data_IF_396190617807
#
_entry.id   IF_396190617807
#
_cell.length_a   1.000
_cell.length_b   1.000
_cell.length_c   1.000
_cell.angle_alpha   90.00
_cell.angle_beta   90.00
_cell.angle_gamma   90.00
#
_symmetry.space_group_name_H-M   'P 1'
#
loop_
_entity.id
_entity.type
_entity.pdbx_description
1 polymer ?
#
# COMPACT_ATOMS: atom_id res chain seq x y z
N UNK A 1 -16.19 -25.63 48.09
CA UNK A 1 -15.77 -23.84 46.85
C UNK A 1 -14.52 -24.73 46.15
N UNK A 2 -15.04 -25.19 44.87
CA UNK A 2 -13.79 -25.24 43.92
C UNK A 2 -13.52 -24.05 42.90
N UNK A 3 -12.78 -23.56 43.28
CA UNK A 3 -12.41 -22.22 42.42
C UNK A 3 -12.02 -22.66 40.75
N UNK A 4 -12.80 -22.43 39.88
CA UNK A 4 -12.40 -22.95 38.53
C UNK A 4 -11.40 -21.97 38.06
N UNK A 5 -10.02 -21.73 37.43
CA UNK A 5 -9.37 -20.81 37.30
C UNK A 5 -9.51 -21.14 35.37
N UNK A 6 -10.23 -19.91 34.99
CA UNK A 6 -10.46 -20.19 33.49
C UNK A 6 -9.06 -19.33 33.15
N UNK A 7 -8.42 -19.71 32.52
CA UNK A 7 -7.34 -19.21 31.68
C UNK A 7 -7.64 -19.47 30.20
N UNK A 8 -8.00 -17.79 30.47
CA UNK A 8 -8.20 -16.93 28.95
C UNK A 8 -6.83 -17.22 28.03
N UNK A 9 -6.42 -17.97 27.16
CA UNK A 9 -5.79 -17.93 26.57
C UNK A 9 -5.80 -16.97 25.16
N UNK A 10 -4.70 -15.51 25.71
CA UNK A 10 -5.48 -15.01 24.51
C UNK A 10 -4.54 -15.18 23.20
N UNK A 11 -4.82 -16.03 22.37
CA UNK A 11 -4.51 -16.38 21.30
C UNK A 11 -4.16 -14.67 20.42
N UNK A 12 -3.07 -13.79 20.67
CA UNK A 12 -2.80 -13.02 19.43
C UNK A 12 -2.57 -13.72 18.04
N UNK A 13 -3.61 -13.44 17.37
CA UNK A 13 -3.76 -14.16 15.87
C UNK A 13 -2.30 -13.00 15.19
N UNK A 14 -1.05 -13.83 14.93
CA UNK A 14 -0.56 -12.91 14.27
C UNK A 14 -1.32 -12.70 12.85
N UNK A 15 -1.48 -11.45 12.52
CA UNK A 15 -2.40 -11.13 11.35
C UNK A 15 -1.08 -11.47 10.36
N UNK A 16 -1.67 -12.08 9.41
CA UNK A 16 -0.48 -11.76 8.39
C UNK A 16 -0.66 -10.52 7.68
N UNK A 17 0.21 -10.12 7.02
CA UNK A 17 -0.01 -8.97 5.92
C UNK A 17 -0.29 -9.56 4.92
N UNK A 18 -1.73 -8.45 4.47
CA UNK A 18 -2.54 -8.93 3.14
C UNK A 18 -0.85 -8.45 1.82
N UNK A 19 -0.84 -9.77 1.38
CA UNK A 19 0.16 -9.12 -0.13
C UNK A 19 -0.22 -9.38 -1.31
N UNK A 20 -0.42 -7.54 -1.94
CA UNK A 20 -0.79 -7.44 -3.26
C UNK A 20 0.62 -7.32 -4.47
N UNK A 21 0.17 -7.64 -5.34
CA UNK A 21 0.95 -7.85 -6.69
C UNK A 21 0.42 -6.33 -7.73
N UNK A 22 1.32 -5.73 -7.69
CA UNK A 22 0.99 -4.65 -9.47
C UNK A 22 2.36 -4.84 -10.44
N UNK A 23 1.53 -4.87 -11.62
CA UNK A 23 1.86 -4.90 -12.98
C UNK A 23 1.11 -4.01 -13.90
N UNK A 24 2.09 -3.69 -15.36
CA UNK A 24 1.13 -2.55 -16.17
C UNK A 24 0.24 -3.11 -16.87
N UNK A 25 0.37 -4.67 -17.20
CA UNK A 25 -0.44 -4.98 -18.10
C UNK A 25 -1.27 -6.18 -17.37
N UNK A 26 -1.89 -6.17 -16.39
CA UNK A 26 -2.39 -6.90 -15.18
C UNK A 26 -3.90 -6.39 -15.11
N UNK A 27 -4.97 -7.24 -14.51
CA UNK A 27 -5.92 -6.89 -13.87
C UNK A 27 -6.68 -5.71 -13.13
N UNK A 28 -7.57 -4.82 -14.35
CA UNK A 28 -8.06 -4.10 -13.66
C UNK A 28 -9.46 -3.56 -12.24
N UNK A 29 -9.49 -5.80 -12.39
CA UNK A 29 -10.85 -5.90 -11.82
C UNK A 29 -10.08 -5.99 -10.15
N UNK A 30 -10.88 -5.53 -9.37
CA UNK A 30 -11.33 -5.03 -8.13
C UNK A 30 -10.29 -6.75 -7.32
N UNK A 31 -11.02 -7.74 -7.77
CA UNK A 31 -10.58 -9.30 -7.51
C UNK A 31 -8.95 -9.51 -7.29
N UNK A 32 -8.34 -8.67 -8.16
CA UNK A 32 -6.54 -8.51 -8.14
C UNK A 32 -5.95 -8.17 -7.33
N UNK A 33 -7.02 -7.72 -5.67
CA UNK A 33 -6.65 -7.56 -4.45
C UNK A 33 -6.39 -8.61 -3.50
N UNK A 34 -6.98 -9.37 -3.98
CA UNK A 34 -6.72 -10.82 -3.02
C UNK A 34 -5.87 -11.85 -4.00
N UNK A 35 -5.47 -11.93 -5.60
CA UNK A 35 -5.36 -12.57 -6.44
C UNK A 35 -4.08 -12.77 -6.50
N UNK A 36 -3.09 -12.49 -5.57
CA UNK A 36 -1.70 -12.68 -5.74
C UNK A 36 -1.02 -12.38 -6.75
N UNK A 37 0.56 -12.95 -6.45
CA UNK A 37 1.40 -13.33 -8.08
C UNK A 37 0.42 -13.69 -9.05
N UNK A 38 -0.34 -14.62 -9.04
CA UNK A 38 -0.93 -15.26 -10.63
C UNK A 38 -2.19 -14.10 -10.82
N UNK A 39 -2.49 -12.97 -9.73
CA UNK A 39 -3.56 -12.19 -10.91
C UNK A 39 -3.02 -10.54 -10.18
N UNK A 40 -2.10 -9.87 -10.27
CA UNK A 40 -1.62 -8.73 -10.03
C UNK A 40 -2.87 -7.57 -10.66
N UNK A 41 -2.58 -6.46 -9.83
CA UNK A 41 -3.19 -5.60 -10.21
C UNK A 41 -2.78 -4.62 -10.92
N UNK A 42 -3.30 -3.79 -12.51
CA UNK A 42 -2.65 -2.53 -12.87
C UNK A 42 -3.14 -1.51 -12.64
N UNK A 43 -4.06 -1.28 -12.07
CA UNK A 43 -4.71 0.24 -11.62
C UNK A 43 -3.75 -0.08 -9.87
N UNK A 44 -2.75 0.94 -9.97
CA UNK A 44 -2.16 1.66 -8.00
C UNK A 44 -3.07 2.24 -7.51
N UNK A 45 -3.68 3.38 -8.50
CA UNK A 45 -4.38 3.97 -7.63
C UNK A 45 -5.63 3.17 -6.36
N UNK A 46 -6.55 2.39 -7.45
CA UNK A 46 -7.27 0.86 -6.69
C UNK A 46 -6.10 0.49 -5.75
N UNK A 47 -5.12 0.32 -5.49
CA UNK A 47 -4.32 -0.78 -4.81
C UNK A 47 -3.98 0.33 -3.15
N UNK A 48 -3.62 1.76 -4.08
CA UNK A 48 -3.09 2.82 -2.86
C UNK A 48 -4.47 3.08 -2.07
N UNK A 49 -5.65 2.88 -2.52
CA UNK A 49 -6.73 3.23 -2.12
C UNK A 49 -7.14 2.28 -0.79
N UNK A 50 -6.56 0.97 -1.49
CA UNK A 50 -6.95 0.30 -0.18
C UNK A 50 -6.24 -0.38 0.86
N UNK A 51 -5.04 0.22 0.67
CA UNK A 51 -3.65 0.84 1.75
C UNK A 51 -4.50 1.72 2.81
N UNK A 52 -5.15 2.66 2.11
CA UNK A 52 -5.89 4.17 2.57
C UNK A 52 -7.11 3.06 4.17
N UNK A 53 -7.44 1.89 3.52
CA UNK A 53 -8.67 1.57 4.04
C UNK A 53 -8.59 0.32 5.27
N UNK A 54 -6.84 -0.23 5.01
CA UNK A 54 -6.23 -1.69 5.78
C UNK A 54 -5.21 -1.25 5.76
N UNK A 55 -5.11 -1.10 6.93
CA UNK A 55 -3.05 -1.59 7.81
C UNK A 55 -2.76 -2.94 6.99
N UNK A 56 -1.26 -3.33 7.89
CA UNK A 56 -0.70 -4.38 7.72
C UNK A 56 -0.84 -5.31 5.73
N UNK A 57 -0.27 -4.28 5.01
CA UNK A 57 -0.25 -4.40 3.66
C UNK A 57 0.86 -4.11 3.20
N UNK A 58 1.32 -5.69 2.08
CA UNK A 58 3.09 -5.25 1.60
C UNK A 58 2.27 -5.60 0.22
N UNK A 59 2.82 -4.43 -0.60
CA UNK A 59 2.70 -4.37 -1.97
C UNK A 59 4.05 -4.16 -2.82
N UNK A 60 4.00 -5.57 -3.71
CA UNK A 60 5.04 -5.46 -4.65
C UNK A 60 4.98 -4.89 -5.89
N UNK A 61 5.61 -4.13 -6.27
CA UNK A 61 5.62 -3.20 -7.88
C UNK A 61 6.71 -4.05 -8.98
N UNK A 62 5.92 -4.75 -9.78
CA UNK A 62 7.17 -5.09 -10.96
C UNK A 62 7.76 -4.06 -12.14
N UNK A 63 8.63 -4.04 -12.34
CA UNK A 63 9.25 -2.67 -12.89
C UNK A 63 8.20 -2.20 -13.95
N UNK A 64 8.53 -1.07 -14.52
CA UNK A 64 7.38 -0.23 -15.27
C UNK A 64 7.04 0.90 -14.87
N UNK A 65 6.33 2.09 -15.35
CA UNK A 65 5.57 3.29 -15.51
C UNK A 65 4.10 3.30 -15.10
N UNK A 66 3.86 3.44 -13.43
CA UNK A 66 2.92 3.57 -13.03
C UNK A 66 2.44 4.86 -12.83
N UNK A 67 1.14 5.28 -13.87
CA UNK A 67 0.43 6.77 -13.71
C UNK A 67 -0.86 6.83 -12.94
N UNK A 68 -0.40 7.87 -11.72
CA UNK A 68 -1.47 8.12 -10.49
C UNK A 68 -2.14 9.50 -11.40
N UNK A 69 -3.57 9.52 -11.69
CA UNK A 69 -3.81 10.99 -12.32
C UNK A 69 -4.19 11.91 -11.23
N UNK A 70 -4.75 13.04 -11.97
CA UNK A 70 -4.47 14.21 -11.70
C UNK A 70 -5.58 14.48 -10.30
N UNK A 71 -4.87 15.49 -9.56
CA UNK A 71 -6.01 15.60 -7.97
C UNK A 71 -5.71 14.38 -7.32
N UNK A 72 -5.51 13.19 -7.57
CA UNK A 72 -4.96 12.42 -6.12
C UNK A 72 -4.13 12.45 -5.23
N UNK A 73 -5.07 13.32 -4.32
CA UNK A 73 -4.06 13.66 -2.98
C UNK A 73 -4.22 12.43 -1.88
N UNK A 74 -3.24 11.70 -1.97
CA UNK A 74 -3.31 10.41 -1.27
C UNK A 74 -2.68 10.70 0.16
N UNK A 75 -3.80 10.86 1.02
CA UNK A 75 -3.71 10.83 2.66
C UNK A 75 -3.57 9.71 2.94
N UNK A 76 -2.83 8.83 3.89
CA UNK A 76 -3.25 7.61 4.58
C UNK A 76 -2.77 7.93 6.27
N UNK A 77 -4.22 8.55 6.69
CA UNK A 77 -4.14 8.89 8.04
C UNK A 77 -4.36 7.22 9.17
N UNK A 78 -3.43 6.98 10.05
CA UNK A 78 -3.57 5.72 10.95
C UNK A 78 -3.46 4.58 10.53
N UNK A 79 -3.17 4.00 9.06
CA UNK A 79 -2.13 3.35 8.59
C UNK A 79 -1.07 2.81 9.17
N UNK A 80 -0.51 1.24 9.58
CA UNK A 80 0.45 1.12 10.02
C UNK A 80 0.71 -0.32 9.35
N UNK A 81 1.95 -0.73 9.09
CA UNK A 81 2.72 -1.71 8.89
C UNK A 81 2.74 -1.99 7.53
N UNK A 82 2.73 -0.59 6.51
CA UNK A 82 2.91 -1.02 4.78
C UNK A 82 3.73 -1.27 4.52
N UNK A 83 4.26 -2.32 3.38
CA UNK A 83 5.22 -1.87 2.72
C UNK A 83 5.18 -1.92 0.87
N UNK A 84 5.57 -0.88 0.69
CA UNK A 84 5.32 -0.75 -0.72
C UNK A 84 7.14 -1.01 -1.48
N UNK A 85 7.23 -1.97 -2.34
CA UNK A 85 7.90 -2.49 -3.03
C UNK A 85 8.33 -2.81 -4.45
N UNK A 86 9.98 -1.66 -5.31
CA UNK A 86 9.94 -2.57 -6.34
C UNK A 86 10.44 -3.76 -6.36
N UNK A 87 10.04 -4.56 -7.25
CA UNK A 87 9.91 -6.16 -6.68
C UNK A 87 10.76 -6.71 -8.74
N UNK A 88 11.93 -6.39 -8.56
CA UNK A 88 12.36 -7.43 -9.60
C UNK A 88 13.64 -5.73 -10.15
N UNK A 89 14.75 -6.34 -11.18
CA UNK A 89 15.96 -5.87 -11.84
C UNK A 89 15.05 -4.69 -12.74
N UNK A 90 14.88 -3.47 -12.50
CA UNK A 90 14.50 -2.40 -13.46
C UNK A 90 14.05 -1.69 -12.45
N UNK A 91 13.92 -0.50 -13.21
CA UNK A 91 12.97 0.77 -12.35
C UNK A 91 11.73 0.65 -12.34
N UNK A 92 11.24 1.22 -11.13
CA UNK A 92 9.78 1.49 -10.93
C UNK A 92 9.39 2.82 -10.81
N UNK A 93 8.81 3.25 -11.50
CA UNK A 93 8.43 4.92 -11.54
C UNK A 93 6.65 4.83 -11.40
N UNK A 94 6.48 5.79 -9.97
CA UNK A 94 5.39 6.15 -10.16
C UNK A 94 5.22 7.28 -10.26
N UNK A 95 4.79 7.92 -11.14
CA UNK A 95 4.50 9.48 -12.09
C UNK A 95 3.05 10.17 -11.45
N UNK A 96 3.05 10.99 -10.85
CA UNK A 96 2.04 11.60 -10.49
C UNK A 96 2.02 13.10 -11.64
N UNK A 97 0.57 12.72 -12.09
CA UNK A 97 0.05 14.05 -13.40
C UNK A 97 -0.89 14.60 -12.39
N UNK A 98 -0.17 15.75 -12.22
CA UNK A 98 -1.29 16.21 -11.71
C UNK A 98 -1.03 17.62 -10.67
N UNK A 99 -1.36 18.67 -10.61
CA UNK A 99 -1.27 20.02 -9.48
C UNK A 99 -1.43 19.30 -8.39
N UNK A 100 -0.54 19.37 -7.36
CA UNK A 100 -0.55 18.95 -6.21
C UNK A 100 -0.86 16.94 -5.58
N UNK A 101 -0.31 16.59 -7.04
CA UNK A 101 -0.22 14.70 -6.67
C UNK A 101 0.95 14.76 -5.86
N UNK A 102 0.40 13.56 -4.83
CA UNK A 102 1.50 13.09 -4.00
C UNK A 102 0.89 12.07 -2.14
N UNK A 103 1.83 11.73 -1.94
CA UNK A 103 1.62 10.75 -0.99
C UNK A 103 2.03 11.31 0.39
N UNK A 104 1.30 11.22 1.06
CA UNK A 104 1.18 11.80 2.66
C UNK A 104 0.66 10.72 4.13
N UNK A 105 1.42 10.46 4.65
CA UNK A 105 1.45 9.45 5.54
C UNK A 105 1.51 10.32 7.19
N UNK A 106 0.10 10.86 7.84
CA UNK A 106 -0.45 11.09 8.77
C UNK A 106 -0.68 10.13 10.09
N UNK A 107 0.19 10.17 11.04
CA UNK A 107 -0.24 9.30 12.04
C UNK A 107 0.11 8.40 11.77
N UNK A 108 0.50 7.80 10.92
CA UNK A 108 1.30 6.38 10.27
C UNK A 108 2.53 5.97 11.49
N UNK A 109 2.57 4.47 11.09
CA UNK A 109 3.40 3.71 11.48
C UNK A 109 4.50 2.31 10.76
N UNK A 110 5.26 2.31 10.87
CA UNK A 110 6.08 1.46 10.08
C UNK A 110 5.49 1.53 8.86
N UNK A 111 5.84 2.07 7.56
CA UNK A 111 5.69 2.51 6.59
C UNK A 111 7.09 2.41 5.98
N UNK A 112 7.19 1.20 5.24
CA UNK A 112 8.36 0.98 4.57
C UNK A 112 7.90 1.38 2.55
N UNK A 113 9.24 2.30 2.03
CA UNK A 113 9.11 2.35 0.85
C UNK A 113 10.41 2.04 -0.10
N UNK A 114 10.43 1.01 -0.79
CA UNK A 114 11.69 0.38 -1.33
C UNK A 114 11.79 0.16 -2.69
N UNK A 115 12.71 0.49 -3.30
CA UNK A 115 13.12 0.46 -4.81
C UNK A 115 12.07 1.31 -5.61
N UNK A 116 11.41 2.53 -5.52
CA UNK A 116 10.39 3.23 -6.22
C UNK A 116 10.80 4.71 -6.24
N UNK A 117 10.76 5.23 -7.60
CA UNK A 117 11.33 6.57 -7.54
C UNK A 117 9.83 7.29 -7.98
N UNK A 118 9.61 8.11 -6.84
CA UNK A 118 8.26 9.01 -7.29
C UNK A 118 9.03 10.22 -7.99
N UNK A 119 7.86 10.56 -9.62
CA UNK A 119 8.09 11.47 -10.09
C UNK A 119 6.82 12.58 -10.25
N UNK A 120 7.15 13.65 -9.73
CA UNK A 120 6.21 14.61 -9.71
C UNK A 120 5.31 14.31 -8.62
N UNK A 121 5.45 13.68 -8.00
CA UNK A 121 4.64 13.39 -6.42
C UNK A 121 4.62 14.35 -4.97
N UNK A 122 5.30 15.32 -5.12
CA UNK A 122 5.27 16.34 -4.03
C UNK A 122 4.05 17.25 -4.04
N UNK A 123 3.83 17.82 -2.92
CA UNK A 123 2.65 18.59 -2.78
C UNK A 123 3.13 19.46 -2.23
N UNK A 124 2.89 20.71 -1.69
CA UNK A 124 3.12 21.81 -0.52
C UNK A 124 2.05 21.00 0.45
N UNK A 125 3.15 21.29 1.58
CA UNK A 125 2.39 20.89 2.73
C UNK A 125 2.65 22.11 3.51
N UNK A 126 1.59 22.50 4.38
CA UNK A 126 1.28 23.37 5.73
C UNK A 126 2.47 22.48 6.85
N UNK A 127 3.58 23.38 7.22
CA UNK A 127 3.85 22.99 8.82
C UNK A 127 3.26 23.50 9.76
N UNK A 128 2.81 22.82 10.26
CA UNK A 128 1.54 23.00 11.74
C UNK A 128 2.32 23.10 12.94
#
# INVERSE_FOLDING_TARGET
MKSFLLIFLLVTALESATVVYVSENASNDPSCLDGGESQPCSNLTLVLDYIRSQSNTEVYIKPGHYVLSSNVKLTFEEVENVLLKGDGEGTVDIICEGYMSGLSFINSSNISIVGISFVGCGTEHNST
#
